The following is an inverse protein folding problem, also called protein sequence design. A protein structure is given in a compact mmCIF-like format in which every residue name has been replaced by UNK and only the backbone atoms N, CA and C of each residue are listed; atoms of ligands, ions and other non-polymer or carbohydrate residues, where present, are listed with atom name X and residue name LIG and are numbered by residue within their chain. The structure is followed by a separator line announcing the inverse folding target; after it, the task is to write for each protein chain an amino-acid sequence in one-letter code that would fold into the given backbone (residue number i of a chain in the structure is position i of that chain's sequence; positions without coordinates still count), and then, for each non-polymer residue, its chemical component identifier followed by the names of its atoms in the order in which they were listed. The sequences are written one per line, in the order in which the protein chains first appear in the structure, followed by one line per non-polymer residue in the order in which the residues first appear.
data_IF_099033353138
#
_entry.id   IF_099033353138
#
_cell.length_a   1.000
_cell.length_b   1.000
_cell.length_c   1.000
_cell.angle_alpha   90.00
_cell.angle_beta   90.00
_cell.angle_gamma   90.00
#
_symmetry.space_group_name_H-M   'P 1'
#
loop_
_entity.id
_entity.type
_entity.pdbx_description
1 polymer ?
#
# COMPACT_ATOMS: atom_id res chain seq x y z
N UNK A 1 31.22 7.77 58.97
CA UNK A 1 31.50 7.01 57.21
C UNK A 1 32.82 6.65 57.11
N UNK A 2 32.79 5.09 57.42
CA UNK A 2 33.72 4.76 57.18
C UNK A 2 34.74 4.93 55.71
N UNK A 3 35.92 5.11 55.59
CA UNK A 3 36.79 5.39 54.33
C UNK A 3 36.50 4.26 53.12
N UNK A 4 36.29 2.81 53.78
CA UNK A 4 35.65 1.77 53.00
C UNK A 4 34.53 2.09 52.64
N UNK A 5 33.36 2.65 53.08
CA UNK A 5 31.81 2.83 52.78
C UNK A 5 32.22 3.83 51.59
N UNK A 6 32.90 4.91 51.92
CA UNK A 6 32.67 5.63 50.56
C UNK A 6 33.25 4.96 49.51
N UNK A 7 34.17 4.61 49.33
CA UNK A 7 34.67 4.08 48.58
C UNK A 7 33.84 2.85 47.69
N UNK A 8 33.38 2.12 48.24
CA UNK A 8 31.93 0.89 48.32
C UNK A 8 30.82 2.20 47.34
N UNK A 9 30.77 2.91 47.75
CA UNK A 9 29.73 3.88 47.37
C UNK A 9 30.06 4.56 46.31
N UNK A 10 31.30 5.13 45.91
CA UNK A 10 31.43 5.13 44.67
C UNK A 10 32.08 4.50 43.83
N UNK A 11 31.92 2.92 44.27
CA UNK A 11 32.22 2.44 43.31
C UNK A 11 30.77 1.59 42.71
N UNK A 12 29.93 1.90 43.68
CA UNK A 12 28.59 1.46 43.18
C UNK A 12 27.83 2.58 42.37
N UNK A 13 28.01 3.49 42.46
CA UNK A 13 28.09 5.05 41.81
C UNK A 13 28.28 5.06 40.45
N UNK A 14 29.13 4.64 40.42
CA UNK A 14 30.48 4.54 39.35
C UNK A 14 29.75 3.32 38.13
N UNK A 15 29.55 2.62 38.88
CA UNK A 15 28.66 0.79 38.46
C UNK A 15 27.78 0.95 37.62
N UNK A 16 26.86 2.07 38.66
CA UNK A 16 25.42 2.61 38.06
C UNK A 16 25.39 3.30 37.15
N UNK A 17 26.48 4.35 36.77
CA UNK A 17 26.37 5.20 35.94
C UNK A 17 27.07 4.92 34.70
N UNK A 18 27.72 3.66 34.59
CA UNK A 18 28.80 2.84 33.31
C UNK A 18 27.12 1.83 32.72
N UNK A 19 26.54 1.51 33.86
CA UNK A 19 24.97 0.73 33.30
C UNK A 19 23.85 1.72 32.93
N UNK A 20 23.92 2.67 33.33
CA UNK A 20 22.78 3.90 32.40
C UNK A 20 23.72 4.73 31.44
N UNK A 21 24.72 4.30 31.19
CA UNK A 21 25.15 5.06 29.62
C UNK A 21 25.19 4.11 28.14
N UNK A 22 24.78 2.99 28.74
CA UNK A 22 24.04 2.42 27.32
C UNK A 22 22.72 3.02 27.31
N UNK A 23 22.72 3.90 26.23
CA UNK A 23 21.84 4.94 26.42
C UNK A 23 20.30 4.49 25.90
N UNK A 24 19.39 5.04 26.25
CA UNK A 24 18.11 4.27 25.81
C UNK A 24 17.59 4.16 24.01
N UNK A 25 18.57 4.89 23.40
CA UNK A 25 18.35 5.36 22.04
C UNK A 25 19.41 4.17 21.19
N UNK A 26 20.23 3.33 21.74
CA UNK A 26 21.16 2.37 21.43
C UNK A 26 20.41 0.95 21.14
N UNK A 27 19.34 0.95 22.26
CA UNK A 27 18.71 -0.30 22.34
C UNK A 27 16.91 -0.05 21.36
N UNK A 28 16.93 1.32 21.34
CA UNK A 28 15.54 1.51 20.25
C UNK A 28 16.21 1.74 18.73
N UNK A 29 17.61 1.80 18.61
CA UNK A 29 17.98 2.01 17.72
C UNK A 29 18.57 0.25 16.73
N UNK A 30 18.79 -1.02 17.61
CA UNK A 30 19.48 -2.23 17.44
C UNK A 30 17.74 -2.69 17.20
N UNK A 31 16.51 -2.40 17.53
CA UNK A 31 15.24 -3.26 17.97
C UNK A 31 14.50 -2.33 16.42
N UNK A 32 14.80 -1.14 16.12
CA UNK A 32 14.23 -1.04 14.86
C UNK A 32 14.60 -1.53 13.43
N UNK A 33 16.20 -1.78 13.83
CA UNK A 33 16.72 -2.58 12.89
C UNK A 33 15.93 -4.17 12.64
N UNK A 34 15.78 -4.49 13.78
CA UNK A 34 15.66 -6.28 13.98
C UNK A 34 14.13 -6.19 13.02
N UNK A 35 13.24 -5.22 13.24
CA UNK A 35 11.53 -5.30 12.89
C UNK A 35 11.99 -4.86 11.12
N UNK A 36 13.04 -3.93 10.70
CA UNK A 36 13.90 -3.85 9.50
C UNK A 36 14.16 -4.97 8.95
N UNK A 37 14.87 -5.73 9.63
CA UNK A 37 15.11 -6.98 8.64
C UNK A 37 13.71 -8.30 7.97
N UNK A 38 13.14 -8.13 9.37
CA UNK A 38 11.77 -8.59 8.67
C UNK A 38 10.90 -8.28 7.28
N UNK A 39 11.21 -7.19 6.82
CA UNK A 39 10.29 -6.82 6.05
C UNK A 39 11.02 -7.39 4.44
N UNK A 40 12.12 -7.68 4.32
CA UNK A 40 12.86 -8.42 3.44
C UNK A 40 12.19 -9.64 2.87
N UNK A 41 11.68 -10.38 3.70
CA UNK A 41 10.71 -11.70 3.32
C UNK A 41 9.45 -11.32 2.46
N UNK A 42 9.06 -10.43 2.97
CA UNK A 42 7.48 -9.71 2.08
C UNK A 42 8.34 -8.99 0.84
N UNK A 43 9.40 -8.08 0.56
CA UNK A 43 9.96 -7.97 -0.44
C UNK A 43 10.75 -8.81 -1.44
N UNK A 44 10.82 -10.18 -0.76
CA UNK A 44 11.44 -11.43 -1.76
C UNK A 44 10.04 -11.74 -2.50
N UNK A 45 9.20 -12.04 -1.36
CA UNK A 45 7.60 -12.56 -2.00
C UNK A 45 6.86 -11.61 -2.91
N UNK A 46 6.91 -10.03 -2.82
CA UNK A 46 6.48 -9.28 -4.05
C UNK A 46 7.01 -9.55 -5.38
N UNK A 47 8.46 -9.23 -5.27
CA UNK A 47 9.38 -9.56 -6.20
C UNK A 47 9.11 -11.03 -7.17
N UNK A 48 9.14 -12.05 -6.18
CA UNK A 48 9.17 -12.88 -6.59
C UNK A 48 7.36 -13.36 -7.77
N UNK A 49 6.82 -12.55 -7.57
CA UNK A 49 5.32 -12.14 -8.10
C UNK A 49 5.48 -11.43 -9.00
N UNK A 50 6.44 -10.99 -9.38
CA UNK A 50 7.37 -9.91 -10.42
C UNK A 50 8.36 -10.65 -11.15
N UNK A 51 9.03 -11.26 -11.03
CA UNK A 51 10.20 -12.20 -11.88
C UNK A 51 9.67 -13.64 -12.24
N UNK A 52 8.87 -14.31 -11.09
CA UNK A 52 8.80 -15.55 -11.21
C UNK A 52 9.15 -16.09 -10.06
N UNK A 53 8.28 -17.19 -9.53
CA UNK A 53 9.13 -18.52 -8.14
C UNK A 53 9.36 -19.74 -8.85
N UNK A 54 9.70 -20.75 -7.99
CA UNK A 54 9.95 -21.69 -7.92
C UNK A 54 8.29 -22.27 -7.69
N UNK A 55 7.73 -23.18 -8.75
CA UNK A 55 6.99 -23.92 -8.35
C UNK A 55 6.81 -25.26 -8.25
N UNK A 56 5.99 -26.08 -7.38
CA UNK A 56 5.97 -27.27 -7.66
C UNK A 56 4.72 -27.45 -9.02
N UNK A 57 5.03 -28.45 -9.79
CA UNK A 57 4.34 -28.52 -11.05
C UNK A 57 3.95 -30.58 -10.86
N UNK A 58 2.79 -30.49 -11.41
CA UNK A 58 2.80 -32.07 -11.41
C UNK A 58 2.32 -32.27 -12.92
N UNK A 59 2.88 -33.29 -13.94
CA UNK A 59 2.16 -33.53 -15.17
C UNK A 59 0.74 -33.55 -15.08
N UNK A 60 -0.08 -32.80 -15.81
CA UNK A 60 -1.11 -32.86 -16.55
C UNK A 60 -1.35 -34.76 -17.46
N UNK A 61 -2.46 -35.49 -16.94
CA UNK A 61 -2.89 -36.64 -17.54
C UNK A 61 -2.63 -37.12 -18.85
N UNK A 62 -2.46 -35.42 -19.92
CA UNK A 62 -1.85 -35.71 -21.61
C UNK A 62 -0.07 -34.87 -21.74
N UNK A 63 0.04 -35.20 -20.58
CA UNK A 63 1.97 -35.10 -20.60
C UNK A 63 2.36 -36.30 -20.89
N UNK A 64 3.66 -36.16 -21.51
CA UNK A 64 4.50 -37.48 -21.75
C UNK A 64 4.85 -38.33 -20.84
N UNK A 65 4.61 -39.54 -20.59
CA UNK A 65 5.68 -40.63 -19.75
C UNK A 65 6.72 -39.77 -18.94
N UNK A 66 7.74 -38.85 -19.45
CA UNK A 66 8.96 -38.74 -19.18
C UNK A 66 8.85 -37.67 -18.38
N UNK A 67 7.90 -36.97 -17.55
CA UNK A 67 7.90 -35.98 -17.20
C UNK A 67 7.67 -36.39 -15.87
N UNK A 68 8.73 -36.55 -14.76
CA UNK A 68 8.30 -36.62 -13.36
C UNK A 68 7.95 -35.26 -13.05
N UNK A 69 6.76 -35.51 -11.84
CA UNK A 69 6.85 -34.08 -10.86
C UNK A 69 7.80 -33.64 -10.34
N UNK A 70 8.13 -32.64 -10.58
CA UNK A 70 9.21 -31.55 -10.10
C UNK A 70 9.48 -30.35 -9.74
N UNK A 71 9.91 -29.21 -8.94
CA UNK A 71 9.97 -28.50 -9.13
C UNK A 71 10.61 -27.56 -9.95
N UNK A 72 9.54 -26.72 -11.05
CA UNK A 72 9.59 -26.03 -12.07
C UNK A 72 9.88 -24.68 -11.99
N UNK A 73 10.60 -23.91 -12.84
CA UNK A 73 10.18 -22.35 -12.19
C UNK A 73 8.89 -21.60 -13.25
N UNK A 74 7.87 -21.32 -12.32
CA UNK A 74 6.71 -20.48 -12.56
C UNK A 74 6.88 -19.07 -13.14
N UNK A 75 6.46 -18.72 -13.85
CA UNK A 75 6.56 -17.31 -15.11
C UNK A 75 6.07 -16.51 -14.08
N UNK A 76 6.46 -15.60 -13.45
CA UNK A 76 5.74 -14.08 -12.64
C UNK A 76 5.18 -13.26 -14.48
N UNK A 77 4.56 -12.39 -13.35
CA UNK A 77 3.81 -11.46 -14.61
C UNK A 77 4.56 -10.50 -15.41
N UNK A 78 5.88 -10.68 -15.35
CA UNK A 78 6.54 -10.13 -16.30
C UNK A 78 6.91 -11.74 -17.74
N UNK A 79 7.02 -12.89 -17.11
CA UNK A 79 7.24 -13.87 -18.03
C UNK A 79 5.95 -13.56 -18.86
N UNK A 80 4.34 -13.81 -18.19
CA UNK A 80 3.53 -13.84 -18.56
C UNK A 80 3.20 -12.53 -19.73
N UNK A 81 3.41 -11.32 -19.20
CA UNK A 81 3.49 -9.76 -20.32
C UNK A 81 4.38 -10.21 -21.27
N UNK A 82 5.45 -10.76 -21.46
CA UNK A 82 6.12 -11.30 -22.44
C UNK A 82 5.21 -12.38 -23.68
N UNK A 83 4.88 -13.18 -23.25
CA UNK A 83 4.03 -14.15 -23.73
C UNK A 83 2.72 -13.65 -24.37
N UNK A 84 2.03 -13.05 -23.63
CA UNK A 84 1.26 -12.22 -24.18
C UNK A 84 1.54 -11.20 -25.17
N UNK A 85 2.57 -10.49 -25.15
CA UNK A 85 2.83 -9.27 -26.16
C UNK A 85 3.52 -10.33 -27.30
N UNK A 86 3.96 -11.42 -27.46
CA UNK A 86 4.31 -12.37 -28.49
C UNK A 86 2.93 -12.80 -29.11
N UNK A 87 2.28 -13.13 -28.26
CA UNK A 87 1.20 -13.39 -28.48
C UNK A 87 0.20 -12.63 -29.89
N UNK A 88 0.01 -11.01 -28.98
CA UNK A 88 -0.22 -10.42 -29.64
C UNK A 88 0.42 -9.71 -30.80
N UNK A 89 1.80 -9.73 -30.99
CA UNK A 89 2.47 -9.43 -31.94
C UNK A 89 2.19 -10.62 -33.45
N UNK A 90 1.99 -11.53 -33.05
CA UNK A 90 1.48 -12.85 -33.65
C UNK A 90 0.61 -12.54 -34.48
N UNK A 91 -0.77 -12.97 -33.75
CA UNK A 91 -1.99 -12.22 -33.89
C UNK A 91 -2.52 -11.59 -34.45
N UNK A 92 -1.70 -9.88 -34.58
CA UNK A 92 -1.73 -8.67 -35.26
C UNK A 92 -0.86 -8.72 -36.76
N UNK A 93 -0.32 -9.44 -37.29
CA UNK A 93 0.79 -9.74 -38.60
C UNK A 93 -0.41 -9.28 -39.18
N UNK A 94 -0.19 -8.21 -40.22
CA UNK A 94 -0.98 -7.97 -41.73
C UNK A 94 -1.60 -9.03 -42.87
N UNK A 95 -0.46 -9.97 -42.52
CA UNK A 95 -0.25 -11.47 -43.36
C UNK A 95 -1.34 -12.48 -43.25
N UNK A 96 -2.21 -12.36 -41.53
CA UNK A 96 -3.13 -13.32 -40.74
C UNK A 96 -4.53 -12.78 -41.47
N UNK A 97 -5.40 -14.07 -42.44
CA UNK A 97 -6.06 -13.29 -42.76
C UNK A 97 -7.47 -13.02 -41.80
N UNK A 98 -8.08 -12.23 -41.72
CA UNK A 98 -8.92 -11.84 -40.43
C UNK A 98 -9.78 -12.76 -39.89
N UNK A 99 -10.43 -13.68 -40.57
CA UNK A 99 -11.17 -15.19 -40.95
C UNK A 99 -10.56 -16.04 -39.87
N UNK A 100 -9.60 -16.22 -39.76
CA UNK A 100 -8.41 -16.99 -38.84
C UNK A 100 -8.25 -15.93 -37.58
N UNK A 101 -8.96 -15.13 -37.33
CA UNK A 101 -8.72 -14.78 -36.20
C UNK A 101 -9.44 -14.68 -34.87
N UNK A 102 -9.46 -15.32 -34.16
CA UNK A 102 -10.51 -15.69 -32.48
C UNK A 102 -10.99 -14.18 -32.36
N UNK A 103 -11.60 -13.40 -32.45
CA UNK A 103 -11.44 -12.27 -32.05
C UNK A 103 -11.81 -11.98 -30.62
N UNK A 104 -12.44 -13.08 -30.04
CA UNK A 104 -13.04 -12.81 -28.57
C UNK A 104 -11.74 -13.20 -27.86
N UNK A 105 -10.62 -14.35 -28.18
CA UNK A 105 -9.31 -14.41 -27.55
C UNK A 105 -8.37 -13.20 -27.54
N UNK A 106 -8.69 -12.91 -28.60
CA UNK A 106 -7.71 -11.53 -29.21
C UNK A 106 -7.99 -10.59 -28.08
N UNK A 107 -9.04 -10.40 -27.97
CA UNK A 107 -9.48 -9.08 -26.83
C UNK A 107 -9.20 -9.74 -25.86
N UNK A 108 -9.48 -10.47 -25.26
CA UNK A 108 -9.41 -11.57 -23.72
C UNK A 108 -8.14 -11.12 -23.04
N UNK A 109 -7.14 -11.71 -24.32
CA UNK A 109 -5.48 -11.48 -24.38
C UNK A 109 -4.96 -10.17 -23.98
N UNK A 110 -5.87 -9.13 -24.64
CA UNK A 110 -5.52 -7.41 -24.79
C UNK A 110 -5.77 -6.83 -23.64
N UNK A 111 -7.10 -7.12 -22.71
CA UNK A 111 -7.72 -6.86 -21.86
C UNK A 111 -7.06 -7.46 -20.78
N UNK A 112 -5.97 -8.94 -20.76
CA UNK A 112 -5.10 -9.66 -19.65
C UNK A 112 -3.76 -8.71 -19.80
N UNK A 113 -3.34 -8.33 -20.83
CA UNK A 113 -1.98 -7.69 -20.87
C UNK A 113 -2.19 -6.38 -20.31
N UNK A 114 -3.42 -5.71 -20.51
CA UNK A 114 -3.44 -4.19 -19.88
C UNK A 114 -3.45 -4.21 -18.36
N UNK A 115 -4.29 -5.08 -18.01
CA UNK A 115 -4.39 -5.64 -16.23
C UNK A 115 -3.06 -6.12 -16.03
N UNK A 116 -2.13 -6.76 -16.61
CA UNK A 116 -1.03 -7.40 -16.23
C UNK A 116 0.28 -5.92 -15.99
N UNK A 117 0.03 -5.51 -16.60
CA UNK A 117 0.87 -3.89 -17.02
C UNK A 117 1.01 -3.44 -15.67
N UNK A 118 -0.74 -3.31 -15.20
CA UNK A 118 -1.22 -2.83 -14.29
C UNK A 118 -0.95 -3.04 -12.50
N UNK A 119 -0.99 -4.85 -12.58
CA UNK A 119 -0.68 -5.17 -11.66
C UNK A 119 0.99 -5.23 -11.38
N UNK A 120 1.94 -4.69 -12.49
CA UNK A 120 3.66 -5.34 -12.60
C UNK A 120 3.95 -3.63 -12.21
N UNK A 121 3.12 -2.66 -12.76
CA UNK A 121 3.18 -1.09 -12.08
C UNK A 121 2.92 -1.04 -10.71
N UNK A 122 1.56 -1.76 -10.19
CA UNK A 122 1.21 -1.82 -8.48
C UNK A 122 2.63 -2.54 -7.83
N UNK A 123 2.99 -3.73 -8.32
CA UNK A 123 3.77 -4.35 -8.05
C UNK A 123 5.24 -3.78 -7.42
N UNK A 124 5.54 -3.57 -8.24
CA UNK A 124 6.80 -2.72 -8.39
C UNK A 124 7.19 -1.22 -7.69
N UNK A 125 5.53 -0.52 -7.74
CA UNK A 125 5.79 0.41 -6.56
C UNK A 125 5.56 0.47 -5.29
N UNK A 126 4.72 -1.16 -4.85
CA UNK A 126 4.71 -1.90 -4.03
C UNK A 126 6.36 -2.30 -2.98
N UNK A 127 7.01 -2.88 -4.00
CA UNK A 127 8.28 -3.20 -3.85
C UNK A 127 9.01 -1.84 -3.70
N UNK A 128 9.20 -1.03 -4.18
CA UNK A 128 9.92 0.44 -3.35
C UNK A 128 9.33 0.65 -2.36
N UNK A 129 8.01 0.87 -2.31
CA UNK A 129 7.84 1.25 -0.68
C UNK A 129 8.48 0.81 0.57
N UNK A 130 8.60 -0.81 0.31
CA UNK A 130 9.03 -1.89 0.95
C UNK A 130 10.21 -1.45 0.87
N UNK A 131 11.28 -1.39 0.27
CA UNK A 131 12.55 -0.75 0.27
C UNK A 131 12.45 0.85 1.30
N UNK A 132 12.28 1.58 0.77
CA UNK A 132 11.85 3.09 1.28
C UNK A 132 11.39 3.00 2.89
N UNK A 133 10.60 2.07 3.27
CA UNK A 133 9.93 1.86 4.88
C UNK A 133 11.94 1.07 5.35
N UNK A 134 11.84 -0.20 5.04
CA UNK A 134 13.46 -0.80 4.63
C UNK A 134 14.53 0.27 5.24
N UNK A 135 14.74 1.13 3.93
CA UNK A 135 15.84 2.01 4.65
C UNK A 135 15.75 3.03 5.88
N UNK A 136 14.44 3.52 5.90
CA UNK A 136 13.95 4.21 6.93
C UNK A 136 14.26 3.63 8.57
N UNK A 137 13.62 2.03 8.75
CA UNK A 137 14.16 1.13 9.72
C UNK A 137 15.48 0.96 9.85
N UNK A 138 16.19 1.21 8.96
CA UNK A 138 17.52 0.87 9.39
C UNK A 138 18.25 2.30 9.68
N UNK A 139 17.71 3.23 9.41
CA UNK A 139 18.28 4.41 9.75
C UNK A 139 17.62 4.67 10.85
N UNK A 140 16.93 4.73 11.53
CA UNK A 140 15.85 5.07 12.58
C UNK A 140 14.75 5.66 12.61
N UNK A 141 14.80 6.48 11.42
CA UNK A 141 13.73 7.75 10.85
C UNK A 141 12.29 7.07 11.56
N UNK A 142 11.86 8.81 12.66
CA UNK A 142 10.66 8.12 13.32
C UNK A 142 9.62 8.25 12.54
N UNK A 143 9.15 8.34 10.71
CA UNK A 143 8.10 8.11 10.34
C UNK A 143 8.33 6.19 9.93
N UNK A 144 9.37 5.75 10.15
CA UNK A 144 9.07 4.20 10.05
C UNK A 144 8.30 3.40 10.75
N UNK A 145 7.80 3.83 11.82
CA UNK A 145 6.62 3.38 12.61
C UNK A 145 5.45 2.94 12.05
N UNK A 146 4.97 4.46 11.65
CA UNK A 146 3.43 4.47 10.71
C UNK A 146 3.71 4.22 9.27
N UNK A 147 4.86 4.25 8.50
CA UNK A 147 5.04 3.91 7.79
C UNK A 147 4.60 2.24 7.32
N UNK A 148 5.53 1.50 8.35
CA UNK A 148 5.44 0.05 8.45
C UNK A 148 3.84 -0.36 8.86
N UNK A 149 2.78 0.53 9.73
CA UNK A 149 1.74 -0.04 9.87
C UNK A 149 0.80 0.55 8.64
N UNK A 150 1.37 1.15 7.91
CA UNK A 150 0.41 1.14 6.43
C UNK A 150 0.76 0.32 5.88
N UNK A 151 1.67 -0.22 4.93
CA UNK A 151 1.97 -0.91 4.47
C UNK A 151 1.75 -2.73 4.62
N UNK A 152 2.09 -2.70 6.12
CA UNK A 152 1.52 -4.25 6.37
C UNK A 152 -0.19 -4.67 6.59
N UNK A 153 -0.76 -3.70 6.93
CA UNK A 153 -2.36 -4.02 6.61
C UNK A 153 -2.50 -4.31 5.58
N UNK A 154 -2.58 -3.53 4.25
CA UNK A 154 -3.10 -4.18 3.04
C UNK A 154 -1.68 -5.21 2.53
N UNK A 155 -0.90 -5.37 3.28
CA UNK A 155 -0.25 -6.38 2.73
C UNK A 155 -0.37 -8.24 3.20
N UNK A 156 -1.18 -7.84 4.81
CA UNK A 156 -1.60 -8.88 5.20
C UNK A 156 -3.08 -9.02 4.79
N UNK A 157 -3.91 -8.29 4.18
CA UNK A 157 -4.87 -8.34 3.39
C UNK A 157 -4.86 -9.01 2.42
N UNK A 158 -4.11 -8.67 1.70
CA UNK A 158 -3.43 -9.58 0.52
C UNK A 158 -3.53 -10.36 0.53
N UNK A 159 -2.24 -10.75 1.00
CA UNK A 159 -2.26 -12.38 1.69
C UNK A 159 -3.22 -13.28 1.79
N UNK A 160 -4.25 -12.69 2.85
CA UNK A 160 -5.54 -13.26 3.56
C UNK A 160 -6.47 -13.82 2.32
N UNK A 161 -5.96 -12.46 1.38
CA UNK A 161 -7.28 -12.90 -0.02
C UNK A 161 -6.79 -14.09 -1.03
N UNK A 162 -4.84 -13.80 -1.24
CA UNK A 162 -4.57 -15.03 -1.69
C UNK A 162 -4.91 -16.41 -1.29
N UNK A 163 -4.57 -16.38 0.17
CA UNK A 163 -5.66 -17.57 0.70
C UNK A 163 -6.51 -18.37 0.59
N UNK A 164 -7.57 -17.29 0.40
CA UNK A 164 -8.99 -17.33 0.72
C UNK A 164 -9.09 -17.84 -1.06
N UNK A 165 -8.47 -17.34 -2.07
CA UNK A 165 -8.68 -18.11 -3.47
C UNK A 165 -7.52 -18.96 -3.30
N UNK A 166 -6.86 -19.76 -2.80
CA UNK A 166 -5.96 -21.11 -3.40
C UNK A 166 -6.74 -21.51 -2.12
N UNK A 167 -7.72 -21.91 -1.12
CA UNK A 167 -8.46 -22.42 -0.36
C UNK A 167 -9.62 -22.80 -1.70
N UNK A 168 -9.75 -22.16 -2.58
CA UNK A 168 -11.22 -22.20 -3.44
C UNK A 168 -10.64 -23.11 -4.51
N UNK A 169 -9.39 -22.71 -4.83
CA UNK A 169 -8.35 -23.59 -5.97
C UNK A 169 -8.07 -24.97 -5.47
N UNK A 170 -7.50 -25.58 -4.45
CA UNK A 170 -7.70 -26.58 -3.64
C UNK A 170 -8.73 -27.80 -3.67
N UNK A 171 -9.72 -27.08 -4.00
CA UNK A 171 -10.82 -27.98 -4.21
C UNK A 171 -11.32 -28.63 -5.54
N UNK A 172 -10.48 -27.55 -6.29
CA UNK A 172 -10.55 -27.58 -7.98
C UNK A 172 -9.27 -28.19 -8.71
N UNK A 173 -8.10 -28.14 -7.78
CA UNK A 173 -7.05 -28.58 -8.57
C UNK A 173 -6.28 -30.04 -7.50
N UNK A 174 -5.25 -30.53 -7.77
CA UNK A 174 -4.17 -31.58 -6.65
C UNK A 174 -4.17 -30.40 -5.64
N UNK A 175 -4.40 -31.45 -4.31
CA UNK A 175 -4.00 -30.32 -3.47
C UNK A 175 -2.79 -30.61 -2.93
N UNK A 176 -1.58 -31.11 -3.00
CA UNK A 176 -0.19 -31.18 -3.24
C UNK A 176 0.42 -30.01 -4.23
N UNK A 177 0.10 -29.61 -4.71
CA UNK A 177 0.53 -28.44 -5.90
C UNK A 177 0.15 -27.09 -5.27
N UNK A 178 -0.83 -27.12 -4.63
CA UNK A 178 -1.95 -25.72 -4.04
C UNK A 178 -1.11 -26.01 -2.64
N UNK A 179 -1.09 -26.88 -1.77
CA UNK A 179 -0.36 -26.69 -0.63
C UNK A 179 0.68 -26.11 -0.40
N UNK A 180 2.10 -26.33 -1.39
CA UNK A 180 3.16 -26.10 -1.69
C UNK A 180 3.64 -24.89 -2.14
N UNK A 181 2.72 -24.49 -3.15
CA UNK A 181 3.22 -22.88 -4.03
C UNK A 181 2.03 -21.87 -2.81
N UNK A 182 1.21 -21.99 -2.47
CA UNK A 182 0.23 -20.99 -2.14
C UNK A 182 -0.38 -21.12 -0.73
N UNK A 183 0.17 -22.14 -0.04
CA UNK A 183 -0.89 -22.33 1.16
C UNK A 183 0.47 -22.43 2.31
N UNK A 184 1.65 -23.23 2.41
CA UNK A 184 2.45 -23.04 2.92
C UNK A 184 3.68 -21.87 2.70
N UNK A 185 4.08 -20.78 2.02
CA UNK A 185 4.72 -19.67 1.64
C UNK A 185 3.85 -18.20 2.33
N UNK A 186 2.55 -18.65 2.26
CA UNK A 186 1.56 -17.30 2.01
C UNK A 186 1.26 -17.26 3.76
N UNK A 187 0.99 -18.71 4.70
CA UNK A 187 0.72 -18.50 5.79
C UNK A 187 1.82 -18.46 6.57
N UNK A 188 3.15 -18.51 6.39
CA UNK A 188 4.22 -18.55 6.96
C UNK A 188 4.42 -16.87 7.02
N UNK A 189 4.28 -15.90 5.80
CA UNK A 189 4.49 -14.38 5.67
C UNK A 189 2.88 -14.38 6.89
N UNK A 190 2.12 -14.57 6.06
CA UNK A 190 0.49 -13.85 7.27
C UNK A 190 0.97 -13.98 8.68
N UNK A 191 1.43 -15.30 9.20
CA UNK A 191 2.07 -15.37 10.67
C UNK A 191 3.43 -14.05 11.11
N UNK A 192 4.22 -14.44 9.80
CA UNK A 192 5.01 -13.00 10.48
C UNK A 192 4.29 -11.76 10.59
N UNK A 193 3.77 -11.19 9.77
CA UNK A 193 2.91 -10.12 8.93
C UNK A 193 2.21 -9.28 10.15
N UNK A 194 1.40 -10.63 10.85
CA UNK A 194 0.23 -10.32 11.79
C UNK A 194 1.16 -10.11 13.26
N UNK A 195 1.96 -11.17 13.62
CA UNK A 195 3.20 -11.02 14.50
C UNK A 195 3.87 -9.46 15.12
N UNK A 196 4.40 -9.05 13.84
CA UNK A 196 4.97 -7.76 13.61
C UNK A 196 4.17 -6.34 13.98
N UNK A 197 2.88 -7.04 12.80
CA UNK A 197 1.56 -5.82 13.56
C UNK A 197 1.11 -6.28 15.05
N UNK A 198 0.90 -6.95 14.88
CA UNK A 198 0.57 -7.46 17.10
C UNK A 198 2.12 -6.33 17.52
N UNK A 199 3.29 -7.19 17.57
CA UNK A 199 4.20 -6.42 18.23
C UNK A 199 4.22 -4.75 18.45
N UNK A 200 3.67 -4.35 16.99
CA UNK A 200 4.30 -2.92 17.03
C UNK A 200 2.90 -2.23 17.96
N UNK A 201 1.93 -3.03 17.99
CA UNK A 201 0.51 -2.42 18.93
C UNK A 201 0.85 -2.86 20.12
N UNK A 202 1.22 -4.06 20.82
CA UNK A 202 1.85 -4.24 22.26
C UNK A 202 2.71 -2.79 22.76
N UNK A 203 3.71 -2.60 21.65
CA UNK A 203 4.17 -1.60 22.56
C UNK A 203 4.08 -0.14 22.63
N UNK A 204 3.43 0.11 22.42
CA UNK A 204 2.50 1.45 22.66
C UNK A 204 2.99 2.09 23.44
N UNK A 205 4.58 1.92 23.82
CA UNK A 205 5.41 3.56 24.66
C UNK A 205 5.17 4.53 23.62
N UNK A 206 4.35 5.85 24.88
CA UNK A 206 4.51 6.82 24.31
C UNK A 206 6.31 7.36 23.55
N UNK A 207 7.11 7.01 23.16
CA UNK A 207 8.48 7.62 22.98
C UNK A 207 8.28 8.39 22.17
N UNK A 208 7.90 9.94 22.88
CA UNK A 208 8.03 11.01 22.95
C UNK A 208 9.12 11.84 22.36
N UNK A 209 10.48 10.52 22.27
CA UNK A 209 12.02 10.90 22.19
C UNK A 209 12.53 11.13 20.99
N UNK A 210 11.19 10.85 19.54
CA UNK A 210 11.57 10.97 18.12
C UNK A 210 10.79 12.07 17.05
N UNK A 211 9.85 12.79 17.86
CA UNK A 211 9.23 13.77 17.76
C UNK A 211 9.97 15.22 17.21
N UNK A 212 11.19 15.55 16.70
CA UNK A 212 11.51 16.67 16.39
C UNK A 212 11.01 17.61 15.97
N UNK A 213 10.15 16.90 14.88
CA UNK A 213 10.31 17.37 13.51
C UNK A 213 8.64 17.37 13.39
N UNK A 214 7.42 17.07 14.69
CA UNK A 214 6.42 17.39 14.57
C UNK A 214 5.93 18.02 15.39
N UNK A 215 6.83 17.86 16.38
CA UNK A 215 6.86 18.77 17.65
C UNK A 215 7.21 20.14 17.36
N UNK A 216 8.37 20.14 16.24
CA UNK A 216 8.47 21.98 15.68
C UNK A 216 6.94 22.27 14.88
N UNK A 217 6.96 21.28 14.37
CA UNK A 217 5.07 21.25 13.36
C UNK A 217 3.97 21.78 14.30
N UNK A 218 3.89 21.15 15.13
CA UNK A 218 3.07 21.06 16.21
C UNK A 218 2.89 22.72 17.33
N UNK A 219 4.21 22.99 17.40
CA UNK A 219 4.82 24.14 18.42
C UNK A 219 4.60 25.11 17.28
N UNK A 220 4.60 25.12 16.06
CA UNK A 220 4.45 26.25 15.22
C UNK A 220 2.71 26.92 14.20
N UNK A 221 2.75 25.39 14.50
CA UNK A 221 0.65 25.32 14.24
C UNK A 221 0.08 25.52 15.27
N UNK A 222 0.04 25.51 16.64
CA UNK A 222 -0.87 25.55 17.48
C UNK A 222 -0.86 27.25 18.40
N UNK A 223 -0.01 27.82 17.82
CA UNK A 223 -0.12 29.92 17.75
C UNK A 223 -1.64 29.84 17.41
N UNK A 224 -2.25 29.64 17.04
CA UNK A 224 -3.72 30.02 16.07
C UNK A 224 -4.38 28.34 16.46
N UNK A 225 -4.67 28.41 17.94
CA UNK A 225 -6.37 27.59 18.26
C UNK A 225 -7.59 28.47 17.41
N UNK A 226 -8.23 27.74 16.43
CA UNK A 226 -9.05 28.39 16.61
C UNK A 226 -10.13 27.85 17.66
N UNK A 227 -10.38 29.11 18.32
CA UNK A 227 -11.82 29.20 19.15
C UNK A 227 -13.27 28.46 18.29
N UNK A 228 -13.33 27.53 17.82
CA UNK A 228 -14.58 26.88 17.70
C UNK A 228 -15.92 27.57 18.15
N UNK A 229 -16.29 28.87 17.80
CA UNK A 229 -17.33 30.15 18.76
C UNK A 229 -18.48 29.70 17.97
N UNK A 230 -19.55 28.82 18.49
CA UNK A 230 -20.74 28.94 17.63
C UNK A 230 -21.32 28.01 16.32
N UNK A 231 -22.20 27.43 16.60
CA UNK A 231 -23.50 26.81 16.24
C UNK A 231 -23.22 27.46 14.17
N UNK A 232 -23.25 28.87 14.38
CA UNK A 232 -23.49 29.89 13.23
C UNK A 232 -22.21 29.97 12.59
N UNK A 233 -20.96 29.73 12.97
CA UNK A 233 -19.45 30.02 12.37
C UNK A 233 -19.62 28.50 11.91
N UNK A 234 -19.83 27.38 11.96
CA UNK A 234 -20.32 26.15 11.79
C UNK A 234 -21.29 25.95 10.77
N UNK A 235 -22.47 26.90 10.67
CA UNK A 235 -23.08 26.83 9.19
C UNK A 235 -22.22 27.79 8.02
N UNK A 236 -21.74 28.52 8.45
CA UNK A 236 -21.40 29.66 7.34
C UNK A 236 -20.10 28.50 6.85
N UNK A 237 -19.03 28.10 7.55
CA UNK A 237 -17.70 27.30 7.62
C UNK A 237 -18.33 26.42 6.43
N UNK A 238 -19.76 25.29 6.54
CA UNK A 238 -20.13 24.43 5.67
C UNK A 238 -20.81 25.06 3.98
N UNK A 239 -21.43 26.17 4.26
CA UNK A 239 -21.98 26.70 3.17
C UNK A 239 -20.13 27.38 2.43
N UNK A 240 -19.36 27.68 2.62
CA UNK A 240 -18.03 28.20 2.22
C UNK A 240 -17.62 26.26 1.68
N UNK A 241 -17.33 25.58 2.31
CA UNK A 241 -16.46 24.03 1.80
C UNK A 241 -17.57 23.84 0.62
N UNK A 242 -19.02 24.01 0.68
CA UNK A 242 -20.13 23.26 -0.48
C UNK A 242 -19.74 24.54 -1.64
N UNK A 243 -19.60 25.66 -1.38
CA UNK A 243 -19.41 26.30 -2.42
C UNK A 243 -18.02 25.99 -3.27
N UNK A 244 -16.95 26.03 -2.40
CA UNK A 244 -15.70 26.22 -2.61
C UNK A 244 -15.73 24.68 -3.70
N UNK A 245 -16.16 23.79 -3.15
CA UNK A 245 -16.05 22.25 -3.73
C UNK A 245 -16.72 22.29 -4.71
N UNK A 246 -17.94 22.90 -5.21
CA UNK A 246 -18.70 23.06 -6.00
C UNK A 246 -17.88 23.90 -7.41
N UNK A 247 -17.29 24.83 -6.96
CA UNK A 247 -16.35 26.17 -7.89
C UNK A 247 -15.08 24.99 -8.35
N UNK A 248 -14.45 24.55 -7.21
CA UNK A 248 -13.75 23.14 -7.78
C UNK A 248 -14.17 21.99 -8.57
N UNK A 249 -14.83 21.80 -8.59
CA UNK A 249 -15.46 20.34 -9.22
C UNK A 249 -16.00 21.30 -10.88
N UNK A 250 -16.65 22.17 -11.30
CA UNK A 250 -16.95 22.87 -12.84
C UNK A 250 -15.95 23.66 -12.98
N UNK A 251 -14.82 23.99 -12.13
CA UNK A 251 -13.85 24.61 -13.35
C UNK A 251 -12.50 24.02 -12.71
N UNK A 252 -12.26 23.20 -12.41
CA UNK A 252 -11.10 21.84 -12.44
C UNK A 252 -11.50 20.71 -12.91
N UNK A 253 -12.35 20.28 -12.17
CA UNK A 253 -12.48 18.59 -12.08
C UNK A 253 -13.05 18.54 -13.07
N UNK A 254 -14.06 19.30 -13.91
CA UNK A 254 -15.06 18.85 -15.04
C UNK A 254 -13.99 19.17 -16.45
N UNK A 255 -13.95 20.19 -16.52
CA UNK A 255 -12.45 20.46 -17.91
C UNK A 255 -11.65 19.43 -17.83
N UNK A 256 -11.01 18.85 -16.51
CA UNK A 256 -9.59 17.79 -16.32
C UNK A 256 -10.34 16.18 -16.90
N UNK A 257 -11.46 15.93 -16.57
CA UNK A 257 -12.56 14.32 -16.92
C UNK A 257 -12.87 14.94 -18.47
N UNK A 258 -13.44 15.99 -19.04
CA UNK A 258 -13.32 16.34 -20.24
C UNK A 258 -12.09 15.98 -21.07
N UNK A 259 -11.17 16.37 -20.62
CA UNK A 259 -9.01 16.77 -21.17
C UNK A 259 -8.96 15.13 -20.62
N UNK A 260 -9.27 14.04 -19.95
CA UNK A 260 -9.10 12.91 -20.04
C UNK A 260 -9.77 12.18 -20.32
N UNK A 261 -11.08 12.42 -21.04
CA UNK A 261 -11.96 11.46 -22.17
C UNK A 261 -11.34 12.10 -23.71
N UNK A 262 -11.58 13.25 -23.96
CA UNK A 262 -11.21 13.98 -25.27
C UNK A 262 -9.63 13.50 -25.91
N UNK A 263 -8.66 13.65 -24.68
CA UNK A 263 -7.15 13.56 -25.03
C UNK A 263 -6.27 13.00 -23.97
N UNK A 264 -6.37 11.72 -23.74
CA UNK A 264 -5.93 11.03 -23.11
C UNK A 264 -4.61 10.61 -22.76
N UNK A 265 -3.63 11.34 -23.82
CA UNK A 265 -2.30 11.55 -24.01
C UNK A 265 -1.62 12.63 -23.36
N UNK A 266 -2.59 13.65 -24.03
CA UNK A 266 -2.01 15.15 -23.08
C UNK A 266 -2.54 15.19 -21.71
N UNK A 267 -3.65 14.68 -21.18
CA UNK A 267 -3.78 14.38 -19.56
C UNK A 267 -2.74 13.57 -19.24
N UNK A 268 -2.44 12.42 -19.38
CA UNK A 268 -1.05 12.00 -19.00
C UNK A 268 -0.03 12.21 -18.82
N UNK A 269 0.32 13.10 -20.10
CA UNK A 269 1.90 14.20 -19.82
C UNK A 269 1.24 15.14 -18.60
N UNK A 270 -0.01 15.97 -19.00
CA UNK A 270 -0.03 17.00 -17.55
C UNK A 270 0.14 16.49 -16.37
N UNK A 271 -0.40 15.03 -16.35
CA UNK A 271 -0.61 14.64 -14.63
C UNK A 271 0.44 14.02 -14.24
N UNK A 272 1.41 13.39 -15.39
CA UNK A 272 3.04 13.19 -14.95
C UNK A 272 4.10 14.54 -14.38
N UNK A 273 3.18 15.73 -14.95
CA UNK A 273 4.21 16.66 -15.05
C UNK A 273 4.47 17.21 -13.28
N UNK A 274 2.39 17.20 -13.16
CA UNK A 274 1.96 17.95 -11.97
C UNK A 274 2.42 16.87 -10.74
N UNK A 275 2.50 15.21 -10.74
CA UNK A 275 3.28 14.67 -9.83
C UNK A 275 4.74 14.70 -10.07
N UNK A 276 5.57 15.02 -10.73
CA UNK A 276 6.60 15.27 -10.43
C UNK A 276 6.71 16.74 -9.80
N UNK A 277 6.10 18.17 -10.08
CA UNK A 277 6.19 19.31 -9.55
C UNK A 277 5.78 18.78 -7.69
N UNK A 278 4.79 18.08 -7.83
CA UNK A 278 4.44 17.60 -6.24
C UNK A 278 5.26 16.71 -5.26
N UNK A 279 6.18 16.05 -6.32
CA UNK A 279 7.35 15.19 -5.48
C UNK A 279 8.85 16.48 -5.36
N UNK A 280 9.46 17.31 -6.28
CA UNK A 280 9.80 17.87 -5.71
C UNK A 280 9.94 18.63 -4.50
N UNK A 281 8.43 19.51 -4.81
CA UNK A 281 7.75 19.78 -3.41
C UNK A 281 7.96 19.55 -2.11
N UNK A 282 7.42 18.17 -1.86
CA UNK A 282 7.32 17.43 -0.64
C UNK A 282 9.43 17.30 -0.50
N UNK A 283 10.16 16.93 -1.57
CA UNK A 283 11.49 16.73 -1.04
C UNK A 283 11.75 17.60 -0.29
N UNK A 284 11.59 19.04 -1.47
CA UNK A 284 11.98 20.18 -0.93
C UNK A 284 11.40 20.53 0.48
N UNK A 285 10.62 20.89 0.72
CA UNK A 285 9.65 20.75 1.88
C UNK A 285 10.55 20.21 2.91
N UNK A 286 10.31 18.89 2.79
CA UNK A 286 10.94 17.69 3.92
C UNK A 286 12.53 18.43 4.55
N UNK A 287 13.01 18.48 3.30
CA UNK A 287 14.30 19.07 3.21
C UNK A 287 14.83 20.21 4.16
N UNK A 288 14.14 21.64 3.58
CA UNK A 288 13.99 22.57 4.43
C UNK A 288 13.63 22.73 6.10
N UNK A 289 12.52 21.76 6.46
CA UNK A 289 11.87 21.62 7.46
C UNK A 289 13.11 20.90 8.30
N UNK A 290 13.67 19.53 8.03
CA UNK A 290 14.59 19.03 8.50
C UNK A 290 15.63 19.49 9.31
N UNK A 291 16.33 20.12 8.06
CA UNK A 291 17.38 21.14 8.40
C UNK A 291 16.94 22.66 9.72
N UNK A 292 16.15 23.23 9.68
CA UNK A 292 15.72 23.80 10.70
C UNK A 292 15.09 23.13 12.25
N UNK A 293 14.98 21.47 11.85
CA UNK A 293 14.62 20.85 12.92
C UNK A 293 16.35 20.10 13.77
N UNK A 294 16.87 20.87 12.98
CA UNK A 294 18.59 20.33 13.29
C UNK A 294 18.75 18.93 12.99
N UNK A 295 18.22 18.66 12.25
CA UNK A 295 17.99 16.58 11.89
C UNK A 295 19.45 16.29 11.03
N UNK A 296 20.21 15.48 10.96
CA UNK A 296 20.68 14.96 10.19
C UNK A 296 20.84 14.91 8.51
N UNK A 297 21.76 15.80 8.20
CA UNK A 297 21.40 15.75 6.44
C UNK A 297 21.72 14.35 5.48
N UNK A 298 20.64 13.61 5.66
CA UNK A 298 20.76 12.35 5.43
C UNK A 298 20.25 12.37 3.90
N UNK A 299 21.19 12.19 2.52
CA UNK A 299 20.49 12.75 1.20
C UNK A 299 19.21 11.65 1.05
N UNK A 300 18.92 10.42 1.47
CA UNK A 300 18.18 9.29 1.65
C UNK A 300 17.14 10.02 2.24
N UNK A 301 16.74 10.93 3.50
CA UNK A 301 15.72 11.22 4.16
C UNK A 301 14.37 11.40 3.49
N UNK A 302 15.07 12.61 2.23
CA UNK A 302 13.49 13.38 1.92
C UNK A 302 13.32 12.07 0.61
N UNK A 303 13.66 11.23 0.16
CA UNK A 303 12.97 10.35 -0.75
C UNK A 303 12.42 9.06 0.06
N UNK A 304 12.80 8.60 1.14
CA UNK A 304 11.92 8.08 2.12
C UNK A 304 10.48 9.01 2.41
N UNK A 305 11.03 10.01 2.87
CA UNK A 305 9.53 10.74 3.63
C UNK A 305 8.27 11.02 2.50
N UNK A 306 9.33 10.91 1.20
CA UNK A 306 7.99 11.55 0.23
C UNK A 306 7.58 9.90 -0.30
N UNK A 307 7.72 9.06 -0.06
CA UNK A 307 7.30 7.46 -0.01
C UNK A 307 6.16 7.43 0.81
N UNK A 308 6.62 7.71 2.12
CA UNK A 308 5.74 7.76 3.63
C UNK A 308 4.20 8.74 2.89
N UNK A 309 4.83 9.55 2.36
CA UNK A 309 3.72 11.28 2.15
C UNK A 309 2.78 10.23 1.30
N UNK A 310 2.94 9.75 0.52
CA UNK A 310 2.44 9.23 -0.91
C UNK A 310 1.54 7.91 -0.27
N UNK A 311 2.28 7.31 0.41
CA UNK A 311 1.77 6.14 1.22
C UNK A 311 0.43 6.04 1.75
N UNK A 312 0.92 7.39 2.94
CA UNK A 312 -0.18 7.77 3.60
C UNK A 312 -1.78 8.45 2.94
N UNK A 313 -1.01 9.27 2.22
CA UNK A 313 -2.03 9.96 0.93
C UNK A 313 -2.93 8.86 0.33
N UNK A 314 -2.70 8.01 -0.18
CA UNK A 314 -2.90 6.67 -0.66
C UNK A 314 -4.07 5.74 -0.08
N UNK A 315 -3.86 5.87 1.31
CA UNK A 315 -4.47 5.15 1.89
C UNK A 315 -5.26 5.95 2.37
N UNK A 316 -5.43 7.13 2.52
CA UNK A 316 -6.32 7.96 2.85
C UNK A 316 -7.26 7.76 2.29
N UNK A 317 -6.66 8.45 0.95
CA UNK A 317 -7.67 8.58 -0.24
C UNK A 317 -8.83 7.08 -0.92
N UNK A 318 -8.12 6.23 -0.60
CA UNK A 318 -8.60 5.21 -0.94
C UNK A 318 -10.01 4.77 0.56
N UNK A 319 -9.33 5.30 1.80
CA UNK A 319 -10.90 4.81 2.57
C UNK A 319 -11.79 5.85 2.31
N UNK A 320 -11.14 6.74 2.10
CA UNK A 320 -12.44 8.18 1.78
C UNK A 320 -13.00 7.13 0.25
N UNK A 321 -12.26 7.18 -0.35
CA UNK A 321 -13.19 6.42 -1.35
C UNK A 321 -14.11 5.64 -1.42
N UNK A 322 -13.66 4.54 -0.45
CA UNK A 322 -14.07 3.35 0.04
C UNK A 322 -15.31 3.25 0.88
N UNK A 323 -15.60 5.17 1.75
CA UNK A 323 -16.27 5.00 2.77
C UNK A 323 -17.68 5.77 1.63
N UNK A 324 -17.31 6.55 0.69
CA UNK A 324 -18.37 7.32 0.05
C UNK A 324 -18.69 6.38 -0.85
N UNK A 325 -18.29 4.85 -1.40
CA UNK A 325 -18.87 3.96 -2.28
C UNK A 325 -19.69 3.57 -0.85
N UNK A 326 -19.47 3.10 0.36
CA UNK A 326 -20.01 1.99 1.10
C UNK A 326 -21.62 2.95 1.07
N UNK A 327 -21.24 4.58 1.20
CA UNK A 327 -22.51 5.01 1.52
C UNK A 327 -23.40 5.14 0.49
N UNK A 328 -23.11 5.45 -0.73
CA UNK A 328 -23.78 5.59 -1.76
C UNK A 328 -24.43 3.66 -2.17
N UNK A 329 -23.27 3.13 -2.03
CA UNK A 329 -24.36 1.79 -2.06
C UNK A 329 -25.31 1.72 -0.77
N UNK A 330 -25.55 2.14 0.13
CA UNK A 330 -26.07 2.19 1.24
C UNK A 330 -27.37 2.41 1.17
N UNK A 331 -27.49 3.60 0.69
CA UNK A 331 -28.63 4.70 -0.12
C UNK A 331 -29.47 3.76 -1.36
N UNK A 332 -28.21 3.46 -2.28
CA UNK A 332 -29.11 2.94 -3.35
C UNK A 332 -29.66 1.25 -2.91
N UNK A 333 -28.80 0.59 -1.82
CA UNK A 333 -29.84 -0.70 -1.01
C UNK A 333 -30.93 -0.64 -0.44
N UNK A 334 -30.94 0.61 0.34
CA UNK A 334 -32.35 1.35 1.05
C UNK A 334 -33.24 1.74 -0.45
N UNK A 335 -33.22 2.33 -1.34
CA UNK A 335 -34.00 3.00 -2.20
C UNK A 335 -34.53 1.82 -2.87
N UNK A 336 -33.70 0.61 -3.46
CA UNK A 336 -34.16 -0.83 -3.86
C UNK A 336 -35.09 -1.50 -2.73
N UNK A 337 -34.60 -1.52 -1.49
CA UNK A 337 -35.43 -2.25 -0.85
C UNK A 337 -36.85 -0.81 -0.25
N UNK A 338 -36.91 0.06 -0.12
CA UNK A 338 -38.07 0.78 -0.49
C UNK A 338 -39.31 0.84 -1.88
N UNK A 339 -38.48 0.73 -2.73
CA UNK A 339 -39.05 0.37 -4.40
C UNK A 339 -39.97 -1.08 -3.96
N UNK A 340 -38.87 -2.54 -3.63
CA UNK A 340 -39.53 -3.69 -3.29
C UNK A 340 -40.74 -4.27 -2.15
N UNK A 341 -40.78 -3.18 -1.45
CA UNK A 341 -41.64 -2.81 -0.52
C UNK A 341 -43.39 -2.21 -0.98
N UNK A 342 -42.45 -0.96 -1.59
CA UNK A 342 -43.89 -0.54 -2.42
C UNK A 342 -44.69 -1.44 -3.23
N UNK A 343 -43.58 -2.31 -4.09
CA UNK A 343 -44.24 -3.06 -5.13
C UNK A 343 -44.83 -4.35 -4.10
N UNK A 344 -44.76 -4.77 -3.45
CA UNK A 344 -45.03 -6.34 -1.96
C UNK A 344 -46.23 -5.24 -1.51
N UNK A 345 -46.45 -3.86 -1.33
CA UNK A 345 -47.57 -3.73 -0.52
C UNK A 345 -48.53 -3.12 -1.81
N UNK A 346 -48.59 -3.61 -3.28
CA UNK A 346 -49.13 -3.30 -4.38
C UNK A 346 -49.37 -1.78 -4.71
N UNK A 347 -48.26 -1.35 -4.13
CA UNK A 347 -48.61 0.62 -4.20
C UNK A 347 -47.90 1.23 -5.56
N UNK A 348 -46.83 -0.01 -6.07
CA UNK A 348 -46.52 0.54 -7.24
C UNK A 348 -46.20 -0.91 -8.26
N UNK A 349 -46.63 -0.78 -9.24
CA UNK A 349 -46.78 -2.28 -10.30
C UNK A 349 -45.41 -2.11 -10.82
N UNK A 350 -44.91 -3.40 -10.73
CA UNK A 350 -43.50 -3.95 -11.12
C UNK A 350 -43.33 -3.43 -12.84
N UNK A 351 -42.40 -2.74 -12.85
CA UNK A 351 -42.05 -2.15 -14.48
C UNK A 351 -41.53 -3.46 -14.67
N UNK A 352 -41.90 -4.32 -16.11
CA UNK A 352 -41.24 -5.85 -16.65
C UNK A 352 -40.58 -4.95 -17.56
N UNK A 353 -38.94 -5.49 -16.75
CA UNK A 353 -38.21 -5.01 -18.31
C UNK A 353 -36.77 -4.47 -16.89
N UNK A 354 -36.71 -4.14 -15.83
CA UNK A 354 -35.32 -3.97 -15.43
C UNK A 354 -34.48 -5.49 -14.75
#
# INVERSE_FOLDING_TARGET
MSPEEARRLERSLKNRKITDTKSPDSRVQSMFQKSALLLIPFFIYFLSFITGRPAYYEPGPTAPLSEEPGVAFESGLLGRLVMESRFLSVMSDPLLESDARPSEVFRAVERSAVADRFYLAVSAFWCALLVFCFLAGARGYWFYRPMLQVILGPSIAILLAILLVARSKALSTNFTVTLYNNVIPETILLALGIGMFLYQKMRLDPVSGGRSFLDFLQKRGTAQKQRISGGFTVAIQLVWITLTGALISNLLLLPLYKLQLSFPGYFGILLIAALIALGIFYLYSYSKVSAMAGEEKTMLAPPAFLGFRILSNTVFLTLLIGAITVVIGTIVSLAILNIDLLQGIGILQPVKGL
#
